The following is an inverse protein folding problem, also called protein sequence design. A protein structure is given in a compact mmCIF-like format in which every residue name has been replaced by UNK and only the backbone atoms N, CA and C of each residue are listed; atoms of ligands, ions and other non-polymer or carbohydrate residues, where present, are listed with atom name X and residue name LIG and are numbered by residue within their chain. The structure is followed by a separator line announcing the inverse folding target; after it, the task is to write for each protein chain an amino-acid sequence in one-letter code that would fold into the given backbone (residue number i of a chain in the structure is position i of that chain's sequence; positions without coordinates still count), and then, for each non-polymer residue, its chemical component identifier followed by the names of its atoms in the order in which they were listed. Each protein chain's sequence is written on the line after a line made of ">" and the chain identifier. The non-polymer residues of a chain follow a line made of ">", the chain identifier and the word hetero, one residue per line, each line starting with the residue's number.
data_IF_564643149908
#
_entry.id   IF_564643149908
#
_cell.length_a   1.000
_cell.length_b   1.000
_cell.length_c   1.000
_cell.angle_alpha   90.00
_cell.angle_beta   90.00
_cell.angle_gamma   90.00
#
_symmetry.space_group_name_H-M   'P 1'
#
loop_
_entity.id
_entity.type
_entity.pdbx_description
1 polymer ?
#
# COMPACT_ATOMS: atom_id res chain seq x y z
N UNK A 1 -1.71 -17.58 3.92
CA UNK A 1 -1.55 -18.24 2.65
C UNK A 1 -2.38 -19.62 2.62
N UNK A 2 -3.07 -19.75 1.67
CA UNK A 2 -3.47 -20.71 1.26
C UNK A 2 -2.92 -21.68 0.58
N UNK A 3 -2.58 -22.92 1.30
CA UNK A 3 -1.98 -24.20 0.90
C UNK A 3 -2.19 -24.08 -0.58
N UNK A 4 -1.60 -24.44 -2.11
CA UNK A 4 -1.50 -24.75 -3.31
C UNK A 4 -2.32 -25.67 -3.33
N UNK A 5 -1.95 -27.15 -2.45
CA UNK A 5 -2.97 -28.46 -2.20
C UNK A 5 -3.88 -27.93 -1.92
N UNK A 6 -4.38 -26.75 -1.08
CA UNK A 6 -6.05 -26.79 -0.52
C UNK A 6 -7.27 -26.30 -1.84
N UNK A 7 -6.11 -25.45 -2.51
CA UNK A 7 -7.05 -25.23 -3.89
C UNK A 7 -7.29 -26.35 -5.04
N UNK A 8 -6.39 -26.86 -4.60
CA UNK A 8 -6.26 -28.73 -6.03
C UNK A 8 -7.17 -29.35 -4.96
N UNK A 9 -7.30 -29.00 -3.95
CA UNK A 9 -8.41 -30.26 -3.52
C UNK A 9 -9.90 -29.90 -3.78
N UNK A 10 -9.89 -28.30 -3.39
CA UNK A 10 -11.46 -28.27 -3.68
C UNK A 10 -11.50 -27.90 -5.49
N UNK A 11 -10.72 -27.96 -6.44
CA UNK A 11 -10.85 -27.84 -7.86
C UNK A 11 -11.20 -29.47 -7.83
N UNK A 12 -10.31 -30.32 -7.40
CA UNK A 12 -10.83 -32.01 -7.44
C UNK A 12 -12.29 -32.72 -7.23
N UNK A 13 -12.68 -32.22 -5.99
CA UNK A 13 -13.91 -32.15 -5.30
C UNK A 13 -14.72 -32.04 -6.74
N UNK A 14 -14.97 -30.77 -6.67
CA UNK A 14 -16.01 -29.68 -7.77
C UNK A 14 -15.47 -30.93 -8.86
N UNK A 15 -14.62 -31.13 -9.62
CA UNK A 15 -14.36 -32.00 -10.79
C UNK A 15 -15.10 -33.34 -10.77
N UNK A 16 -15.47 -33.59 -9.74
CA UNK A 16 -15.61 -35.34 -9.41
C UNK A 16 -16.96 -35.10 -9.19
N UNK A 17 -17.65 -34.53 -8.34
CA UNK A 17 -19.14 -33.90 -8.24
C UNK A 17 -19.97 -34.00 -9.68
N UNK A 18 -19.04 -32.49 -10.46
CA UNK A 18 -19.50 -32.66 -11.76
C UNK A 18 -19.42 -33.62 -12.50
N UNK A 19 -18.44 -34.52 -12.35
CA UNK A 19 -18.53 -35.65 -13.61
C UNK A 19 -19.76 -36.37 -13.11
N UNK A 20 -20.14 -36.83 -11.69
CA UNK A 20 -20.86 -37.76 -11.69
C UNK A 20 -21.85 -37.21 -11.85
N UNK A 21 -22.54 -35.55 -11.39
CA UNK A 21 -23.76 -35.62 -11.69
C UNK A 21 -24.01 -35.26 -13.29
N UNK A 22 -22.59 -35.20 -14.12
CA UNK A 22 -23.16 -35.10 -15.36
C UNK A 22 -23.43 -35.97 -15.87
N UNK A 23 -22.72 -37.11 -15.63
CA UNK A 23 -23.17 -38.93 -16.09
C UNK A 23 -24.31 -39.32 -15.73
N UNK A 24 -24.75 -38.65 -14.47
CA UNK A 24 -26.32 -39.34 -14.26
C UNK A 24 -27.14 -38.46 -14.98
N UNK A 25 -27.53 -37.39 -15.21
CA UNK A 25 -28.31 -36.24 -15.60
C UNK A 25 -28.04 -36.50 -17.36
N UNK A 26 -27.04 -37.36 -17.41
CA UNK A 26 -26.41 -36.95 -19.07
C UNK A 26 -26.44 -35.52 -19.81
N UNK A 27 -26.04 -34.55 -18.66
CA UNK A 27 -26.25 -33.42 -19.12
C UNK A 27 -24.57 -32.21 -19.50
N UNK A 28 -23.97 -32.12 -19.83
CA UNK A 28 -22.75 -31.39 -20.04
C UNK A 28 -22.75 -29.97 -19.59
N UNK A 29 -23.72 -29.27 -19.52
CA UNK A 29 -24.29 -28.29 -19.19
C UNK A 29 -24.37 -28.26 -16.95
N UNK A 30 -24.75 -29.31 -16.60
CA UNK A 30 -24.87 -30.09 -15.45
C UNK A 30 -23.21 -30.31 -15.15
N UNK A 31 -22.43 -30.90 -15.87
CA UNK A 31 -20.84 -31.04 -15.56
C UNK A 31 -20.35 -29.56 -15.25
N UNK A 32 -20.53 -28.75 -16.12
CA UNK A 32 -20.05 -27.40 -16.76
C UNK A 32 -20.21 -26.19 -15.06
N UNK A 33 -21.80 -26.41 -14.80
CA UNK A 33 -22.06 -26.03 -13.31
C UNK A 33 -21.08 -26.17 -12.03
N UNK A 34 -21.31 -27.41 -12.02
CA UNK A 34 -19.98 -27.75 -10.93
C UNK A 34 -18.37 -27.01 -10.85
N UNK A 35 -18.72 -27.28 -12.08
CA UNK A 35 -16.79 -26.92 -12.21
C UNK A 35 -16.65 -25.35 -12.18
N UNK A 36 -17.58 -24.69 -12.68
CA UNK A 36 -17.47 -23.11 -12.60
C UNK A 36 -17.74 -22.63 -11.20
N UNK A 37 -18.73 -23.81 -10.24
CA UNK A 37 -18.63 -23.28 -8.58
C UNK A 37 -17.52 -23.28 -8.01
N UNK A 38 -16.49 -24.55 -8.86
CA UNK A 38 -15.40 -25.10 -7.95
C UNK A 38 -14.26 -23.67 -8.10
N UNK A 39 -14.38 -22.81 -9.60
CA UNK A 39 -13.70 -21.69 -10.22
C UNK A 39 -13.87 -21.13 -9.31
N UNK A 40 -14.92 -20.43 -9.10
CA UNK A 40 -15.76 -19.36 -7.90
C UNK A 40 -14.91 -19.43 -7.00
N UNK A 41 -14.93 -20.58 -6.21
CA UNK A 41 -15.02 -20.76 -5.00
C UNK A 41 -13.31 -20.44 -4.51
N UNK A 42 -12.47 -21.00 -5.53
CA UNK A 42 -11.26 -21.13 -5.26
C UNK A 42 -11.01 -19.48 -5.67
N UNK A 43 -11.40 -19.06 -6.67
CA UNK A 43 -11.14 -17.27 -6.75
C UNK A 43 -11.57 -16.60 -5.53
N UNK A 44 -12.78 -16.53 -5.17
CA UNK A 44 -13.37 -16.09 -3.84
C UNK A 44 -12.55 -16.01 -2.63
N UNK A 45 -12.04 -17.27 -2.76
CA UNK A 45 -10.90 -17.36 -1.44
C UNK A 45 -9.97 -16.82 -1.59
N UNK A 46 -8.90 -16.55 -2.82
CA UNK A 46 -7.79 -16.18 -3.08
C UNK A 46 -8.53 -14.64 -2.98
N UNK A 47 -9.31 -13.96 -3.37
CA UNK A 47 -9.85 -12.42 -3.11
C UNK A 47 -9.74 -12.07 -1.67
N UNK A 48 -10.31 -13.24 -0.72
CA UNK A 48 -10.21 -12.80 0.62
C UNK A 48 -8.90 -12.70 1.20
N UNK A 49 -7.89 -14.28 0.88
CA UNK A 49 -7.14 -13.71 1.25
C UNK A 49 -5.78 -12.69 0.77
N UNK A 50 -6.54 -11.81 -0.23
CA UNK A 50 -5.46 -10.82 -0.31
C UNK A 50 -6.24 -9.86 -0.10
N UNK A 51 -7.47 -9.77 0.10
CA UNK A 51 -7.51 -8.74 1.12
C UNK A 51 -7.27 -8.46 2.53
N UNK A 52 -7.11 -9.89 3.07
CA UNK A 52 -6.88 -9.82 4.59
C UNK A 52 -4.97 -9.56 4.47
N UNK A 53 -4.28 -10.27 3.29
CA UNK A 53 -3.14 -9.44 3.05
C UNK A 53 -2.88 -7.78 3.10
N UNK A 54 -4.36 -7.33 2.47
CA UNK A 54 -3.71 -5.30 1.82
C UNK A 54 -4.40 -4.95 3.30
N UNK A 55 -5.44 -5.79 4.02
CA UNK A 55 -5.26 -4.96 5.30
C UNK A 55 -4.70 -4.69 6.43
N UNK A 56 -3.56 -5.87 6.67
CA UNK A 56 -2.18 -5.98 7.66
C UNK A 56 -1.53 -4.95 6.75
N UNK A 57 -1.41 -4.97 5.71
CA UNK A 57 -0.10 -3.68 5.44
C UNK A 57 -0.83 -2.19 5.28
N UNK A 58 -2.34 -2.32 5.49
CA UNK A 58 -2.82 -0.96 5.25
C UNK A 58 -2.89 -0.52 3.91
N UNK A 59 -2.77 -1.60 2.99
CA UNK A 59 -2.34 -1.21 1.12
C UNK A 59 -3.98 -0.47 0.49
N UNK A 60 -3.70 0.10 -0.09
CA UNK A 60 -5.16 0.57 -0.88
C UNK A 60 -5.25 -0.55 -2.08
N UNK A 61 -6.83 -1.35 -1.80
CA UNK A 61 -7.12 -1.80 -3.04
C UNK A 61 -6.65 -1.66 -4.32
N UNK A 62 -5.88 -0.87 -5.03
CA UNK A 62 -5.36 -0.31 -6.08
C UNK A 62 -4.20 -1.43 -7.31
N UNK A 63 -4.69 -2.59 -7.01
CA UNK A 63 -3.64 -3.19 -7.75
C UNK A 63 -4.71 -3.67 -8.84
N UNK A 64 -4.06 -4.51 -9.96
CA UNK A 64 -4.71 -4.72 -11.22
C UNK A 64 -5.23 -5.69 -11.28
N UNK A 65 -5.28 -6.52 -9.69
CA UNK A 65 -6.09 -7.76 -9.37
C UNK A 65 -7.30 -6.79 -8.52
N UNK A 66 -7.64 -6.33 -7.89
CA UNK A 66 -9.05 -5.74 -7.21
C UNK A 66 -9.62 -4.92 -8.39
N UNK A 67 -8.96 -4.24 -9.47
CA UNK A 67 -9.87 -3.48 -10.19
C UNK A 67 -10.01 -4.07 -11.34
N UNK A 68 -8.98 -4.94 -12.20
CA UNK A 68 -9.74 -5.53 -13.44
C UNK A 68 -10.50 -6.96 -13.20
N UNK A 69 -10.24 -7.76 -12.28
CA UNK A 69 -9.82 -9.21 -12.14
C UNK A 69 -11.63 -9.72 -11.14
N UNK A 70 -12.10 -8.45 -11.22
CA UNK A 70 -13.68 -9.07 -10.22
C UNK A 70 -14.58 -8.30 -11.31
N UNK A 71 -13.95 -7.58 -11.99
CA UNK A 71 -15.20 -7.18 -13.27
C UNK A 71 -14.97 -8.05 -14.36
N UNK A 72 -13.81 -8.89 -14.61
CA UNK A 72 -14.08 -9.98 -15.83
C UNK A 72 -15.10 -10.92 -15.01
N UNK A 73 -14.64 -11.43 -13.73
CA UNK A 73 -15.44 -12.34 -13.18
C UNK A 73 -16.35 -12.27 -13.49
N UNK A 74 -17.21 -10.88 -12.86
CA UNK A 74 -18.58 -10.98 -12.60
C UNK A 74 -19.55 -11.01 -14.22
N UNK A 75 -18.77 -10.23 -15.45
CA UNK A 75 -19.41 -10.40 -16.55
C UNK A 75 -19.43 -11.69 -16.81
N UNK A 76 -17.91 -12.76 -16.98
CA UNK A 76 -18.12 -14.04 -17.30
C UNK A 76 -18.85 -14.89 -16.50
N UNK A 77 -19.18 -14.66 -14.89
CA UNK A 77 -20.24 -15.81 -14.61
C UNK A 77 -21.79 -14.76 -15.06
N UNK A 78 -21.79 -13.73 -15.53
CA UNK A 78 -23.15 -13.24 -16.53
C UNK A 78 -23.92 -14.16 -17.94
N UNK A 79 -22.44 -14.38 -18.41
CA UNK A 79 -22.81 -14.63 -19.72
C UNK A 79 -22.77 -16.20 -19.26
N UNK A 80 -22.18 -16.69 -18.58
CA UNK A 80 -22.10 -18.36 -18.34
C UNK A 80 -23.49 -18.90 -17.93
N UNK A 81 -24.02 -17.66 -17.17
CA UNK A 81 -25.26 -18.35 -16.87
C UNK A 81 -26.34 -19.23 -17.55
N UNK A 82 -25.70 -18.54 -18.93
CA UNK A 82 -26.99 -19.35 -19.53
C UNK A 82 -26.69 -20.36 -20.00
N UNK A 83 -25.74 -21.30 -19.99
CA UNK A 83 -25.18 -22.37 -20.43
C UNK A 83 -25.01 -23.26 -19.13
N UNK A 84 -25.36 -23.08 -18.05
CA UNK A 84 -25.65 -23.76 -16.70
C UNK A 84 -27.10 -24.69 -16.74
N UNK A 85 -26.72 -25.92 -15.81
CA UNK A 85 -27.70 -26.60 -15.89
C UNK A 85 -28.50 -26.44 -14.31
N UNK A 86 -28.30 -25.73 -13.57
CA UNK A 86 -28.19 -25.39 -12.34
C UNK A 86 -28.64 -23.91 -12.17
N UNK A 87 -29.42 -23.32 -11.69
CA UNK A 87 -29.87 -22.41 -10.70
C UNK A 87 -29.94 -21.39 -12.28
N UNK A 88 -29.87 -21.97 -13.11
CA UNK A 88 -30.36 -20.70 -14.37
C UNK A 88 -31.08 -19.98 -14.54
N UNK A 89 -32.27 -20.91 -14.23
CA UNK A 89 -34.37 -20.30 -13.73
C UNK A 89 -34.23 -18.58 -14.01
N UNK A 90 -34.98 -18.50 -14.84
CA UNK A 90 -34.98 -17.00 -14.86
C UNK A 90 -36.51 -16.58 -14.03
N UNK A 91 -35.82 -15.70 -13.38
CA UNK A 91 -36.54 -15.27 -11.71
C UNK A 91 -37.31 -14.14 -12.05
N UNK A 92 -37.26 -13.41 -13.36
CA UNK A 92 -37.84 -12.09 -14.08
C UNK A 92 -38.48 -12.70 -14.95
N UNK A 93 -39.88 -12.33 -15.72
CA UNK A 93 -40.55 -12.70 -16.98
C UNK A 93 -40.36 -11.74 -18.14
N UNK A 94 -38.91 -10.82 -17.97
CA UNK A 94 -38.84 -9.78 -18.95
C UNK A 94 -37.60 -9.43 -19.19
N UNK A 95 -36.06 -9.80 -18.28
CA UNK A 95 -34.85 -9.79 -18.67
C UNK A 95 -34.28 -10.90 -18.05
N UNK A 96 -33.17 -11.03 -18.16
CA UNK A 96 -32.58 -12.54 -17.82
C UNK A 96 -31.66 -12.19 -16.39
N UNK A 97 -32.48 -12.77 -15.57
CA UNK A 97 -31.67 -12.47 -14.04
C UNK A 97 -31.98 -13.79 -13.51
N UNK A 98 -30.93 -14.26 -13.05
CA UNK A 98 -31.12 -16.08 -12.17
C UNK A 98 -30.49 -16.36 -11.00
N UNK A 99 -30.67 -17.43 -10.28
CA UNK A 99 -30.17 -17.22 -8.68
C UNK A 99 -28.34 -17.54 -8.89
N UNK A 100 -28.20 -18.11 -10.26
CA UNK A 100 -26.55 -17.76 -10.83
C UNK A 100 -26.35 -16.71 -10.98
N UNK A 101 -26.75 -15.98 -11.65
CA UNK A 101 -26.67 -14.42 -11.64
C UNK A 101 -26.38 -13.28 -10.59
N UNK A 102 -27.50 -14.12 -9.55
CA UNK A 102 -27.05 -13.20 -8.38
C UNK A 102 -26.29 -13.55 -7.15
N UNK A 103 -25.79 -15.16 -7.28
CA UNK A 103 -25.27 -15.51 -6.48
C UNK A 103 -23.29 -14.97 -6.87
N UNK A 104 -22.99 -15.63 -7.72
CA UNK A 104 -21.62 -16.00 -8.66
C UNK A 104 -21.17 -14.51 -9.60
N UNK A 105 -22.44 -13.46 -10.19
CA UNK A 105 -21.68 -12.36 -10.68
C UNK A 105 -22.32 -10.89 -10.04
N UNK A 106 -23.16 -10.74 -9.57
CA UNK A 106 -23.58 -9.93 -9.06
C UNK A 106 -22.80 -9.24 -8.07
N UNK A 107 -22.10 -10.19 -7.11
CA UNK A 107 -21.10 -9.43 -6.08
C UNK A 107 -19.73 -8.81 -6.48
N UNK A 108 -19.41 -9.95 -7.78
CA UNK A 108 -18.48 -8.78 -8.44
C UNK A 108 -18.72 -7.70 -9.12
N UNK A 109 -19.80 -7.74 -10.05
CA UNK A 109 -20.27 -6.82 -10.30
C UNK A 109 -20.31 -5.29 -9.81
N UNK A 110 -20.45 -5.38 -8.21
CA UNK A 110 -20.75 -4.25 -7.42
C UNK A 110 -19.07 -3.90 -6.87
N UNK A 111 -18.68 -5.00 -6.55
CA UNK A 111 -16.98 -4.65 -6.39
C UNK A 111 -16.18 -4.15 -6.86
N UNK A 112 -16.18 -4.82 -8.43
CA UNK A 112 -15.69 -3.76 -9.90
C UNK A 112 -15.80 -3.01 -10.50
N UNK A 113 -17.24 -2.39 -10.23
CA UNK A 113 -17.56 -0.96 -10.40
C UNK A 113 -17.30 -0.26 -9.12
N UNK A 114 -17.98 -0.93 -8.22
CA UNK A 114 -16.84 0.04 -6.91
C UNK A 114 -15.45 -0.09 -7.14
N UNK A 115 -14.26 -0.42 -7.46
CA UNK A 115 -13.27 -0.58 -7.95
C UNK A 115 -13.16 0.82 -8.83
N UNK A 116 -13.72 0.30 -9.96
CA UNK A 116 -13.51 1.03 -11.30
C UNK A 116 -14.13 2.46 -10.96
N UNK A 117 -14.90 3.04 -10.36
CA UNK A 117 -15.41 4.40 -9.34
C UNK A 117 -14.51 5.21 -8.45
N UNK A 118 -13.49 4.23 -7.74
CA UNK A 118 -12.28 4.58 -7.12
C UNK A 118 -11.13 5.00 -7.76
N UNK A 119 -11.41 4.52 -9.08
CA UNK A 119 -9.92 4.79 -10.60
C UNK A 119 -9.94 5.88 -10.58
N UNK A 120 -11.24 6.75 -10.20
CA UNK A 120 -11.93 8.22 -10.50
C UNK A 120 -11.52 9.23 -9.54
N UNK A 121 -12.05 8.71 -8.79
CA UNK A 121 -12.20 9.59 -7.30
C UNK A 121 -11.04 9.70 -6.25
N UNK A 122 -10.31 8.19 -5.84
CA UNK A 122 -9.46 8.07 -4.95
C UNK A 122 -7.89 7.67 -5.76
N UNK A 123 -7.96 6.54 -6.72
CA UNK A 123 -6.85 5.76 -6.90
C UNK A 123 -6.01 7.26 -7.45
N UNK A 124 -4.74 7.15 -7.06
CA UNK A 124 -3.51 7.94 -8.08
C UNK A 124 -3.26 7.12 -9.40
N UNK A 125 -2.93 6.31 -8.81
CA UNK A 125 -2.14 4.91 -9.67
C UNK A 125 -3.20 3.64 -9.02
N UNK A 126 -2.89 2.91 -10.46
CA UNK A 126 -3.09 1.57 -9.97
C UNK A 126 -1.66 0.34 -10.34
N UNK A 127 -1.00 -0.34 -9.53
CA UNK A 127 0.04 -1.37 -9.57
C UNK A 127 -0.08 -2.71 -10.44
N UNK A 128 0.58 -2.59 -11.61
CA UNK A 128 0.68 -3.89 -12.22
C UNK A 128 1.89 -4.43 -11.89
N UNK A 129 2.11 -5.01 -10.70
CA UNK A 129 3.18 -5.61 -10.36
C UNK A 129 3.88 -4.91 -9.71
N UNK A 130 5.36 -4.74 -10.17
CA UNK A 130 6.31 -3.15 -9.93
C UNK A 130 5.79 -2.31 -10.59
N UNK A 131 5.12 -2.46 -11.44
CA UNK A 131 4.49 -1.07 -12.33
C UNK A 131 3.50 0.00 -11.84
N UNK A 132 3.62 1.33 -11.85
CA UNK A 132 2.70 2.02 -11.28
C UNK A 132 2.07 2.89 -12.78
N UNK A 133 0.82 2.41 -12.95
CA UNK A 133 0.09 3.61 -14.17
C UNK A 133 -1.15 4.53 -13.45
N UNK A 134 -0.82 5.53 -14.11
CA UNK A 134 -1.88 6.42 -13.64
C UNK A 134 -3.68 5.57 -13.88
N UNK A 135 -4.24 5.84 -12.55
CA UNK A 135 -5.35 5.49 -12.28
C UNK A 135 -6.90 5.86 -13.53
N UNK A 136 -6.92 6.76 -13.58
CA UNK A 136 -7.68 7.47 -14.44
C UNK A 136 -7.50 7.00 -15.91
N UNK A 137 -6.26 6.92 -16.83
CA UNK A 137 -6.26 6.04 -17.78
C UNK A 137 -7.01 4.91 -17.68
N UNK A 138 -6.24 3.99 -16.74
CA UNK A 138 -6.78 2.23 -16.92
C UNK A 138 -8.32 2.39 -16.60
N UNK A 139 -8.71 3.33 -15.70
CA UNK A 139 -10.35 3.72 -15.35
C UNK A 139 -11.01 4.10 -17.08
N UNK A 140 -10.54 4.92 -17.59
CA UNK A 140 -11.05 4.84 -18.73
C UNK A 140 -11.28 3.50 -19.68
N UNK A 141 -9.69 3.27 -19.65
CA UNK A 141 -9.30 2.13 -20.91
C UNK A 141 -10.20 0.75 -20.46
N UNK A 142 -10.35 0.88 -19.08
CA UNK A 142 -11.02 -0.09 -18.63
C UNK A 142 -12.60 -0.37 -18.78
N UNK A 143 -13.04 0.87 -18.81
CA UNK A 143 -14.57 1.57 -18.64
C UNK A 143 -15.36 0.89 -19.87
N UNK A 144 -14.14 1.53 -20.98
CA UNK A 144 -14.81 1.57 -22.44
C UNK A 144 -14.18 0.06 -23.32
N UNK A 145 -13.33 -1.02 -22.62
CA UNK A 145 -13.75 -1.94 -22.67
C UNK A 145 -14.33 -2.72 -22.37
N UNK A 146 -15.25 -2.38 -21.52
CA UNK A 146 -16.44 -3.15 -20.73
C UNK A 146 -17.54 -2.64 -21.40
N UNK A 147 -17.83 -0.98 -22.17
CA UNK A 147 -18.49 -0.73 -22.69
C UNK A 147 -18.96 -1.36 -24.41
N UNK A 148 -17.22 -1.32 -24.81
CA UNK A 148 -17.19 -2.23 -26.26
C UNK A 148 -17.92 -3.58 -25.70
N UNK A 149 -17.60 -4.09 -24.45
CA UNK A 149 -17.49 -5.75 -24.53
C UNK A 149 -18.93 -5.99 -24.38
N UNK A 150 -19.66 -5.67 -23.63
CA UNK A 150 -21.28 -5.73 -23.25
C UNK A 150 -22.09 -5.30 -24.91
N UNK A 151 -21.68 -4.44 -25.59
CA UNK A 151 -22.34 -4.01 -26.92
C UNK A 151 -22.09 -5.11 -27.49
N UNK A 152 -20.70 -5.38 -27.83
CA UNK A 152 -20.67 -6.77 -28.96
C UNK A 152 -21.36 -7.93 -28.26
N UNK A 153 -21.53 -8.12 -27.07
CA UNK A 153 -21.93 -9.58 -26.69
C UNK A 153 -23.30 -9.29 -27.12
N UNK A 154 -24.27 -8.44 -26.68
CA UNK A 154 -25.65 -7.77 -27.40
C UNK A 154 -26.05 -7.92 -28.48
N UNK A 155 -25.11 -7.61 -29.07
CA UNK A 155 -25.33 -7.43 -30.50
C UNK A 155 -24.83 -8.96 -31.25
N UNK A 156 -23.92 -9.70 -30.76
CA UNK A 156 -23.71 -10.98 -31.44
C UNK A 156 -24.85 -11.93 -30.78
N UNK A 157 -25.69 -11.48 -29.32
CA UNK A 157 -26.55 -12.83 -29.27
C UNK A 157 -27.59 -12.42 -29.54
N UNK A 158 -27.83 -11.27 -29.66
CA UNK A 158 -29.66 -10.67 -30.36
C UNK A 158 -29.56 -11.00 -31.71
N UNK A 159 -28.55 -10.99 -32.48
CA UNK A 159 -28.56 -11.70 -34.07
C UNK A 159 -28.42 -13.03 -34.23
N UNK A 160 -28.46 -13.76 -32.84
CA UNK A 160 -28.27 -15.48 -33.18
C UNK A 160 -29.70 -15.75 -32.32
N UNK A 161 -30.35 -15.46 -31.31
CA UNK A 161 -31.03 -15.48 -31.05
C UNK A 161 -32.15 -15.02 -30.49
N UNK A 162 -33.50 -15.35 -31.54
CA UNK A 162 -34.64 -13.76 -31.50
C UNK A 162 -35.30 -13.97 -30.27
N UNK A 163 -35.24 -14.73 -29.66
CA UNK A 163 -36.01 -14.39 -28.17
C UNK A 163 -35.09 -14.06 -27.01
N UNK A 164 -33.86 -13.50 -26.91
CA UNK A 164 -33.00 -13.13 -26.04
C UNK A 164 -33.53 -11.96 -24.85
N UNK A 165 -34.05 -12.51 -23.89
CA UNK A 165 -33.64 -11.28 -22.61
C UNK A 165 -32.48 -10.65 -22.14
N UNK A 166 -32.50 -9.31 -21.83
CA UNK A 166 -31.53 -9.02 -21.81
C UNK A 166 -31.09 -9.21 -20.40
N UNK A 167 -30.16 -9.17 -20.49
CA UNK A 167 -29.26 -9.52 -19.07
C UNK A 167 -28.95 -8.43 -18.32
N UNK A 168 -29.79 -8.50 -17.42
CA UNK A 168 -30.11 -7.64 -16.61
C UNK A 168 -28.71 -7.33 -15.51
N UNK A 169 -27.71 -7.88 -15.35
CA UNK A 169 -26.54 -7.79 -14.54
C UNK A 169 -25.65 -6.76 -15.30
N UNK A 170 -25.62 -7.14 -17.06
CA UNK A 170 -24.80 -6.84 -17.79
C UNK A 170 -25.66 -5.18 -17.85
N UNK A 171 -26.57 -5.36 -18.27
CA UNK A 171 -27.43 -3.98 -18.22
C UNK A 171 -27.10 -2.96 -16.85
N UNK A 172 -27.36 -3.59 -15.50
CA UNK A 172 -26.72 -2.93 -14.42
C UNK A 172 -25.37 -2.28 -14.64
N UNK A 173 -24.35 -3.18 -14.78
CA UNK A 173 -23.31 -2.87 -15.22
C UNK A 173 -22.99 -1.69 -16.27
N UNK A 174 -23.44 -1.68 -17.51
CA UNK A 174 -23.30 -0.73 -18.51
C UNK A 174 -23.90 0.64 -17.85
N UNK A 175 -25.06 0.34 -17.31
CA UNK A 175 -25.56 1.63 -16.42
C UNK A 175 -24.26 2.53 -15.40
N UNK A 176 -24.43 1.87 -15.12
CA UNK A 176 -23.17 1.61 -13.63
C UNK A 176 -21.87 2.31 -14.50
N UNK A 177 -21.10 1.78 -15.51
CA UNK A 177 -20.07 2.56 -15.89
C UNK A 177 -20.67 3.74 -16.90
N UNK A 178 -21.46 3.74 -17.23
CA UNK A 178 -21.76 4.84 -17.98
C UNK A 178 -21.99 5.87 -16.69
N UNK A 179 -22.83 5.94 -15.86
CA UNK A 179 -22.21 6.71 -15.08
C UNK A 179 -21.37 7.04 -13.98
N UNK A 180 -20.33 5.71 -13.68
CA UNK A 180 -19.21 6.38 -13.46
C UNK A 180 -18.15 7.02 -14.11
N UNK A 181 -18.44 7.12 -15.64
CA UNK A 181 -17.34 7.72 -16.38
C UNK A 181 -18.61 9.36 -16.97
N UNK A 182 -19.39 9.51 -16.58
CA UNK A 182 -19.89 10.86 -16.92
C UNK A 182 -20.10 11.85 -15.51
N UNK A 183 -19.85 11.04 -14.37
CA UNK A 183 -20.16 11.88 -13.10
C UNK A 183 -18.90 12.06 -12.74
N UNK A 184 -18.02 11.28 -13.27
CA UNK A 184 -16.50 10.88 -11.84
C UNK A 184 -15.54 10.80 -13.08
N UNK A 185 -15.43 10.69 -14.48
CA UNK A 185 -14.84 11.05 -15.47
C UNK A 185 -14.48 12.26 -15.64
N UNK A 186 -15.68 12.53 -16.36
CA UNK A 186 -15.78 14.46 -17.11
C UNK A 186 -15.83 15.54 -15.65
N UNK A 187 -16.69 15.09 -14.67
CA UNK A 187 -16.70 16.27 -13.84
C UNK A 187 -15.20 16.13 -12.80
N UNK A 188 -14.28 17.07 -13.05
CA UNK A 188 -12.85 17.28 -12.67
C UNK A 188 -12.47 17.14 -11.23
N UNK A 189 -13.57 16.43 -10.00
CA UNK A 189 -13.89 16.84 -8.70
C UNK A 189 -12.39 15.64 -8.16
N UNK A 190 -11.34 16.06 -7.86
CA UNK A 190 -10.56 15.13 -7.26
C UNK A 190 -10.78 15.98 -6.08
N UNK A 191 -11.23 15.25 -5.02
CA UNK A 191 -10.59 15.38 -3.85
C UNK A 191 -9.37 15.68 -3.81
N UNK A 192 -8.38 16.58 -3.70
CA UNK A 192 -7.39 17.27 -3.61
C UNK A 192 -6.82 15.86 -2.49
N UNK A 193 -5.86 15.25 -2.60
CA UNK A 193 -5.15 14.58 -1.82
C UNK A 193 -4.46 15.82 -1.07
N UNK A 194 -4.92 15.92 0.36
CA UNK A 194 -4.54 17.27 1.22
C UNK A 194 -2.59 16.54 0.76
N UNK A 195 -2.36 18.17 0.02
CA UNK A 195 -1.49 18.19 -0.01
C UNK A 195 -0.80 17.47 1.44
N UNK A 196 0.64 16.70 1.38
CA UNK A 196 1.27 16.95 2.29
C UNK A 196 1.64 17.95 2.48
N UNK A 197 1.46 19.26 3.32
CA UNK A 197 1.82 20.07 4.21
C UNK A 197 2.16 19.43 5.51
N UNK A 198 3.02 20.38 5.75
CA UNK A 198 3.47 19.89 7.32
C UNK A 198 2.72 20.14 8.21
N UNK A 199 1.60 20.70 7.92
CA UNK A 199 -0.23 20.90 9.13
C UNK A 199 -0.03 19.49 8.86
N UNK A 200 -0.88 19.27 7.47
CA UNK A 200 -1.75 17.58 7.77
C UNK A 200 -0.74 16.57 8.37
N UNK A 201 0.57 16.67 7.91
CA UNK A 201 1.73 15.99 8.85
C UNK A 201 1.59 15.83 10.47
N UNK A 202 1.44 16.98 10.82
CA UNK A 202 1.82 17.77 11.93
C UNK A 202 0.35 16.96 12.69
N UNK A 203 -0.98 17.47 11.86
CA UNK A 203 -2.27 16.92 12.40
C UNK A 203 -2.43 15.60 12.90
N UNK A 204 -2.24 14.80 11.84
CA UNK A 204 -2.07 13.27 12.07
C UNK A 204 -0.92 12.71 12.99
N UNK A 205 -0.02 13.54 13.24
CA UNK A 205 0.96 13.38 14.35
C UNK A 205 0.28 13.13 15.51
N UNK A 206 -0.28 14.69 16.04
CA UNK A 206 -0.95 14.84 17.26
C UNK A 206 -2.52 13.74 17.24
N UNK A 207 -3.22 13.58 16.48
CA UNK A 207 -3.99 12.73 16.54
C UNK A 207 -3.68 11.21 16.99
N UNK A 208 -2.63 11.03 16.23
CA UNK A 208 -2.03 9.57 16.42
C UNK A 208 -1.13 9.37 17.92
N UNK A 209 -0.68 10.40 18.50
CA UNK A 209 -0.29 11.01 19.66
C UNK A 209 -1.52 11.08 21.19
N UNK A 210 -2.43 11.19 20.76
CA UNK A 210 -4.02 11.64 21.50
C UNK A 210 -4.36 10.04 21.82
N UNK A 211 -3.97 8.92 20.52
CA UNK A 211 -4.64 7.93 20.55
C UNK A 211 -3.27 6.63 21.42
N UNK A 212 -2.41 7.22 21.37
CA UNK A 212 -1.05 6.29 21.95
C UNK A 212 -1.23 6.62 23.59
N UNK A 213 -0.78 8.22 23.76
CA UNK A 213 -0.89 8.26 24.95
C UNK A 213 -1.81 7.33 25.33
N UNK A 214 -1.10 6.77 26.93
CA UNK A 214 -1.68 5.78 28.01
C UNK A 214 -2.44 7.45 28.80
N UNK A 215 -3.40 7.56 28.53
CA UNK A 215 -4.71 7.56 29.48
C UNK A 215 -4.04 7.71 30.98
N UNK A 216 -2.95 8.89 30.90
CA UNK A 216 -2.45 9.19 33.06
C UNK A 216 -4.22 9.76 32.98
N UNK A 217 -4.90 9.13 33.18
CA UNK A 217 -5.80 9.87 34.35
C UNK A 217 -5.38 10.27 35.88
N UNK A 218 -4.96 11.56 35.42
CA UNK A 218 -4.64 12.45 36.43
C UNK A 218 -6.10 12.63 37.00
N UNK A 219 -7.01 12.21 37.69
CA UNK A 219 -7.84 12.68 38.78
C UNK A 219 -7.79 13.68 39.41
N UNK A 220 -8.23 14.76 38.73
CA UNK A 220 -8.70 16.48 39.09
C UNK A 220 -8.99 16.11 40.55
N UNK A 221 -8.16 16.07 41.37
CA UNK A 221 -9.00 16.33 42.95
C UNK A 221 -9.51 17.63 43.25
N UNK A 222 -11.07 17.81 42.63
CA UNK A 222 -11.59 19.25 43.05
C UNK A 222 -11.82 19.73 43.54
N UNK A 223 -10.42 20.13 44.56
CA UNK A 223 -10.55 20.91 45.88
C UNK A 223 -11.66 22.39 45.19
N UNK A 224 -13.12 21.98 46.00
CA UNK A 224 -14.23 23.18 46.02
C UNK A 224 -13.33 24.04 47.02
N UNK A 225 -12.42 25.09 46.85
CA UNK A 225 -12.51 26.06 47.50
C UNK A 225 -13.91 27.70 47.51
N UNK A 226 -14.83 27.35 48.49
CA UNK A 226 -15.55 28.13 48.20
C UNK A 226 -14.78 29.61 49.28
N UNK A 227 -15.57 30.97 48.84
CA UNK A 227 -15.24 32.19 49.04
C UNK A 227 -14.80 32.93 48.46
N UNK A 228 -14.73 33.70 48.01
CA UNK A 228 -16.48 35.14 48.18
C UNK A 228 -15.96 35.94 47.35
N UNK A 229 -17.14 36.92 46.44
CA UNK A 229 -16.67 37.72 45.58
C UNK A 229 -16.66 39.24 46.29
N UNK A 230 -15.87 40.60 45.52
CA UNK A 230 -15.82 41.77 46.02
C UNK A 230 -15.67 42.53 44.53
N UNK A 231 -16.34 43.17 44.08
CA UNK A 231 -16.12 43.66 42.67
C UNK A 231 -15.71 45.19 42.99
N UNK A 232 -14.17 45.37 42.01
CA UNK A 232 -13.98 46.92 41.51
C UNK A 232 -13.66 46.56 39.93
N UNK A 233 -14.02 47.68 39.66
CA UNK A 233 -13.55 48.93 38.24
C UNK A 233 -12.12 48.71 38.26
N UNK A 234 -12.06 49.49 36.62
CA UNK A 234 -11.66 50.36 36.12
C UNK A 234 -9.82 50.52 35.58
N UNK A 235 -10.07 50.15 34.45
CA UNK A 235 -9.30 51.30 33.27
C UNK A 235 -7.93 51.04 33.00
N UNK A 236 -7.66 51.66 31.53
CA UNK A 236 -6.36 51.83 30.80
C UNK A 236 -4.81 52.17 31.46
N UNK A 237 -4.42 51.88 30.47
CA UNK A 237 -3.35 52.47 29.14
C UNK A 237 -1.64 51.70 30.93
N UNK A 238 -0.89 52.39 29.30
CA UNK A 238 0.38 52.84 29.13
C UNK A 238 1.83 51.66 30.05
N UNK A 239 2.76 51.52 29.51
CA UNK A 239 3.95 52.17 28.16
C UNK A 239 4.85 50.98 28.35
N UNK A 240 5.84 51.23 27.13
CA UNK A 240 6.91 51.15 26.88
C UNK A 240 7.83 50.59 28.11
N UNK A 241 9.10 49.44 27.35
CA UNK A 241 10.67 49.62 27.50
C UNK A 241 11.45 48.96 26.22
N UNK A 242 12.33 49.88 25.96
CA UNK A 242 13.24 49.47 24.90
C UNK A 242 14.71 49.04 25.50
N UNK A 243 15.04 48.43 24.94
CA UNK A 243 16.75 48.26 24.68
C UNK A 243 17.42 47.36 23.72
N UNK A 244 17.75 47.34 22.46
CA UNK A 244 19.29 48.08 22.13
C UNK A 244 20.57 47.20 22.30
N UNK A 245 21.21 47.53 20.61
CA UNK A 245 22.50 46.89 20.56
C UNK A 245 23.64 45.79 20.76
N UNK A 246 23.65 45.30 20.14
CA UNK A 246 25.26 45.02 19.68
C UNK A 246 25.61 44.46 18.20
N UNK A 247 25.69 45.37 17.97
CA UNK A 247 26.87 45.60 16.07
C UNK A 247 27.95 44.58 16.58
N UNK A 248 28.60 43.70 15.66
CA UNK A 248 30.31 44.13 15.98
C UNK A 248 30.65 43.24 14.26
N UNK A 249 31.56 44.67 14.33
CA UNK A 249 32.35 44.44 12.49
C UNK A 249 34.06 44.04 12.41
N UNK A 250 33.70 43.18 11.88
CA UNK A 250 35.41 42.78 10.58
C UNK A 250 36.52 42.41 11.47
N UNK A 251 37.76 42.16 10.84
CA UNK A 251 38.39 41.97 9.67
C UNK A 251 38.68 41.23 8.68
N UNK A 252 38.81 41.58 7.53
CA UNK A 252 39.37 40.78 6.50
C UNK A 252 40.84 39.68 6.98
N UNK A 253 40.71 38.67 5.79
CA UNK A 253 42.40 38.65 5.42
C UNK A 253 42.18 37.86 3.88
N UNK A 254 42.41 38.49 3.26
CA UNK A 254 42.79 37.39 1.75
C UNK A 254 43.77 37.00 1.52
N UNK A 255 43.88 36.00 0.83
CA UNK A 255 45.29 35.70 0.71
C UNK A 255 44.76 34.61 -0.79
N UNK A 256 45.01 34.99 -1.65
CA UNK A 256 45.24 34.65 -3.49
C UNK A 256 46.26 33.83 -3.34
N UNK A 257 46.39 32.35 -3.71
CA UNK A 257 47.81 31.64 -4.18
C UNK A 257 47.18 30.65 -5.42
N UNK A 258 48.16 30.54 -6.74
CA UNK A 258 47.78 30.18 -7.88
C UNK A 258 47.55 29.11 -7.93
N UNK A 259 47.19 28.68 -8.92
CA UNK A 259 47.32 27.52 -9.91
C UNK A 259 48.35 26.64 -9.97
N UNK A 260 48.21 25.53 -10.16
CA UNK A 260 48.96 24.24 -10.20
C UNK A 260 47.97 23.11 -10.33
N UNK A 261 47.73 22.98 -11.93
CA UNK A 261 47.33 21.68 -12.59
C UNK A 261 48.34 20.60 -11.91
N UNK A 262 47.47 19.35 -11.68
CA UNK A 262 48.22 18.15 -11.58
C UNK A 262 47.21 17.08 -11.79
N UNK A 263 47.72 15.49 -12.74
CA UNK A 263 46.52 14.86 -13.34
C UNK A 263 45.86 13.69 -12.80
N UNK A 264 45.20 13.29 -12.61
CA UNK A 264 44.42 12.26 -12.32
C UNK A 264 45.28 11.09 -11.57
N UNK A 265 45.21 10.44 -10.57
CA UNK A 265 45.37 9.35 -9.88
C UNK A 265 43.93 9.05 -9.23
N UNK A 266 43.84 8.02 -9.58
CA UNK A 266 42.48 7.45 -8.71
C UNK A 266 42.67 6.87 -7.74
N UNK A 267 43.01 7.43 -6.60
CA UNK A 267 42.89 6.56 -5.10
C UNK A 267 41.99 6.01 -4.86
N UNK A 268 41.73 5.02 -5.27
CA UNK A 268 40.83 3.40 -4.58
C UNK A 268 41.32 3.92 -3.24
N UNK A 269 40.19 4.62 -2.28
CA UNK A 269 40.95 4.36 -0.27
C UNK A 269 40.65 2.68 -0.17
N UNK A 270 41.97 2.02 -0.22
CA UNK A 270 41.93 0.77 0.85
C UNK A 270 41.37 0.74 1.95
N UNK A 271 40.30 0.64 2.01
CA UNK A 271 39.59 0.40 3.51
C UNK A 271 40.47 -0.81 4.31
N UNK A 272 41.43 -0.11 5.35
CA UNK A 272 42.04 -0.89 6.25
C UNK A 272 41.01 -1.78 6.82
N UNK A 273 41.75 -3.49 7.16
CA UNK A 273 40.69 -4.40 7.71
C UNK A 273 40.55 -4.26 8.88
N UNK A 274 39.53 -3.38 9.43
CA UNK A 274 39.84 -2.81 10.88
C UNK A 274 39.45 -4.28 11.68
N UNK A 275 40.15 -4.46 12.58
CA UNK A 275 39.50 -5.65 13.85
C UNK A 275 38.82 -6.18 14.02
N UNK A 276 38.77 -7.62 14.72
CA UNK A 276 38.08 -8.27 15.67
C UNK A 276 36.63 -7.24 15.74
N UNK A 277 35.31 -7.80 16.09
CA UNK A 277 34.46 -6.69 16.07
C UNK A 277 34.21 -6.94 17.35
N UNK A 278 34.14 -6.08 18.72
CA UNK A 278 34.80 -5.31 19.75
C UNK A 278 32.81 -5.28 20.00
N UNK A 279 32.20 -5.74 20.42
CA UNK A 279 31.00 -5.80 21.07
C UNK A 279 29.85 -5.66 20.12
N UNK A 280 29.52 -7.00 19.64
CA UNK A 280 28.25 -7.40 18.57
C UNK A 280 26.82 -6.76 19.36
N UNK A 281 26.38 -6.49 20.52
CA UNK A 281 25.74 -5.90 21.16
C UNK A 281 25.11 -4.27 20.55
N UNK A 282 26.47 -3.29 19.98
CA UNK A 282 26.18 -2.50 19.42
C UNK A 282 25.51 -2.22 18.32
N UNK A 283 25.39 -3.57 17.45
CA UNK A 283 24.42 -3.76 16.40
C UNK A 283 23.16 -4.27 16.10
N UNK A 284 22.79 -4.52 17.76
CA UNK A 284 21.64 -5.27 17.74
C UNK A 284 20.30 -4.24 17.33
N UNK A 285 19.24 -4.51 16.61
CA UNK A 285 18.08 -3.65 16.59
C UNK A 285 17.60 -3.73 17.98
N UNK A 286 17.13 -2.18 18.10
CA UNK A 286 15.93 -2.23 19.66
C UNK A 286 14.40 -2.50 19.37
N UNK A 287 14.85 -3.81 19.88
CA UNK A 287 13.31 -4.20 19.77
C UNK A 287 12.92 -5.54 20.22
N UNK A 288 12.06 -5.75 21.10
CA UNK A 288 11.78 -6.75 21.95
C UNK A 288 11.60 -8.38 21.17
N UNK A 289 11.42 -8.57 19.85
CA UNK A 289 11.99 -9.86 19.28
C UNK A 289 12.65 -9.58 18.07
N UNK A 290 13.45 -10.31 17.93
CA UNK A 290 14.21 -9.90 16.49
C UNK A 290 14.05 -10.64 15.45
N UNK A 291 13.63 -10.22 14.29
CA UNK A 291 13.14 -11.08 12.81
C UNK A 291 13.78 -10.43 11.97
N UNK A 292 14.10 -11.48 10.99
CA UNK A 292 14.81 -11.23 9.50
C UNK A 292 14.13 -10.40 9.24
N UNK A 293 13.62 -9.16 9.51
CA UNK A 293 12.25 -8.25 8.76
C UNK A 293 13.88 -7.07 9.37
N UNK A 294 14.00 -7.26 10.77
CA UNK A 294 14.92 -5.91 11.61
C UNK A 294 16.54 -5.96 11.05
N UNK A 295 16.37 -6.74 10.37
CA UNK A 295 18.30 -6.65 9.84
C UNK A 295 17.78 -6.37 8.31
N UNK A 296 17.13 -5.55 7.30
CA UNK A 296 16.67 -5.06 6.58
C UNK A 296 17.13 -4.00 6.43
N UNK A 297 17.64 -3.05 4.98
CA UNK A 297 17.60 -1.56 5.04
C UNK A 297 16.59 -1.10 4.79
N UNK A 298 16.36 0.10 5.95
CA UNK A 298 15.02 0.72 6.15
C UNK A 298 15.24 1.44 5.04
N UNK A 299 15.64 1.98 3.89
CA UNK A 299 14.80 2.27 2.73
C UNK A 299 14.96 1.45 2.03
N UNK A 300 15.77 0.41 1.33
CA UNK A 300 15.27 -0.43 0.66
C UNK A 300 14.45 -1.47 0.43
N UNK A 301 14.12 -2.12 1.74
CA UNK A 301 13.85 -2.94 2.46
C UNK A 301 14.48 -4.42 1.77
N UNK A 302 15.43 -4.64 1.26
CA UNK A 302 16.15 -5.82 0.97
C UNK A 302 17.32 -5.75 2.40
N UNK A 303 17.20 -7.59 2.11
CA UNK A 303 18.42 -7.59 3.77
C UNK A 303 19.88 -7.83 2.60
N UNK A 304 20.85 -6.77 3.60
CA UNK A 304 22.24 -6.91 2.85
C UNK A 304 22.76 -8.28 2.39
N UNK A 305 23.41 -8.17 1.44
CA UNK A 305 23.51 -9.36 1.10
C UNK A 305 24.78 -9.64 -0.12
N UNK A 306 25.83 -10.50 -0.40
CA UNK A 306 27.01 -10.55 -0.90
C UNK A 306 26.11 -11.62 -1.97
N UNK A 307 26.80 -11.41 -3.47
CA UNK A 307 27.60 -10.32 -4.05
C UNK A 307 26.90 -9.13 -4.18
N UNK A 308 25.58 -9.08 -4.48
CA UNK A 308 25.25 -7.80 -5.03
C UNK A 308 25.63 -6.44 -4.21
N UNK A 309 25.53 -6.12 -2.75
CA UNK A 309 25.68 -4.97 -1.66
C UNK A 309 27.47 -4.83 -1.65
N UNK A 310 28.35 -5.88 -2.52
CA UNK A 310 30.06 -5.91 -2.40
C UNK A 310 30.12 -4.18 -2.72
N UNK A 311 31.02 -3.54 -1.49
CA UNK A 311 31.25 -2.44 -1.44
C UNK A 311 30.20 -1.05 -0.57
N UNK A 312 28.89 -1.32 -0.88
CA UNK A 312 27.95 -0.24 -0.38
C UNK A 312 28.74 -0.11 1.05
N UNK A 313 28.69 -0.86 2.12
CA UNK A 313 28.41 -0.80 3.28
C UNK A 313 27.18 -0.40 3.89
N UNK A 314 27.45 -0.74 5.25
CA UNK A 314 26.17 -0.47 6.18
C UNK A 314 26.78 0.12 7.40
N UNK A 315 25.68 1.15 7.77
CA UNK A 315 25.45 2.16 8.57
C UNK A 315 24.08 2.08 9.74
N UNK A 316 24.49 1.89 11.09
CA UNK A 316 23.45 1.37 11.90
C UNK A 316 22.87 2.70 12.50
N UNK A 317 21.78 2.91 13.15
CA UNK A 317 21.27 4.42 13.43
C UNK A 317 21.92 4.32 15.04
N UNK A 318 22.52 5.19 15.28
CA UNK A 318 23.14 5.38 16.81
C UNK A 318 21.58 4.89 17.75
N UNK A 319 20.45 5.17 17.69
CA UNK A 319 19.36 5.09 18.47
C UNK A 319 18.38 4.15 18.56
N UNK A 320 18.08 3.63 17.30
CA UNK A 320 17.16 2.51 17.28
C UNK A 320 18.43 1.59 17.00
N UNK A 321 19.44 1.53 16.31
CA UNK A 321 20.41 0.32 15.68
C UNK A 321 19.54 -0.34 14.32
N UNK A 322 18.52 0.21 13.89
CA UNK A 322 18.22 -0.19 12.33
C UNK A 322 19.17 -0.15 11.63
N UNK A 323 19.53 -0.68 10.24
CA UNK A 323 20.37 -0.74 9.70
C UNK A 323 19.72 -0.29 8.35
N UNK A 324 20.88 0.46 7.69
CA UNK A 324 20.79 1.68 6.12
C UNK A 324 22.11 0.82 5.33
N UNK A 325 21.83 0.81 4.42
CA UNK A 325 22.85 0.87 3.04
C UNK A 325 23.22 2.60 3.42
N UNK A 326 25.28 1.83 2.79
CA UNK A 326 25.78 3.93 3.50
C UNK A 326 25.55 4.83 2.58
N UNK A 327 25.46 4.54 1.01
CA UNK A 327 25.10 4.85 -0.09
C UNK A 327 23.35 5.69 0.55
N UNK A 328 22.25 4.90 0.75
CA UNK A 328 20.56 5.63 1.01
C UNK A 328 21.01 6.25 2.33
N UNK A 329 21.76 5.47 3.37
CA UNK A 329 21.90 6.53 4.14
C UNK A 329 22.62 8.24 4.19
N UNK A 330 23.62 8.22 3.36
CA UNK A 330 23.98 9.26 3.39
C UNK A 330 22.76 10.43 2.24
N UNK A 331 22.67 9.58 1.37
CA UNK A 331 21.43 10.36 0.27
C UNK A 331 20.63 11.24 1.46
N UNK A 332 20.04 10.48 2.19
CA UNK A 332 18.97 10.86 2.90
C UNK A 332 19.57 11.67 3.81
N UNK A 333 20.82 11.80 4.44
CA UNK A 333 21.39 12.75 5.49
C UNK A 333 21.67 14.32 4.98
N UNK A 334 21.25 14.21 3.74
CA UNK A 334 21.45 15.63 2.39
C UNK A 334 20.06 16.65 2.73
N UNK A 335 18.79 15.45 2.61
CA UNK A 335 17.71 16.55 3.16
C UNK A 335 17.27 15.93 4.56
N UNK A 336 17.58 15.42 5.49
CA UNK A 336 16.58 15.02 6.76
C UNK A 336 17.85 14.69 7.71
N UNK A 337 17.68 15.36 8.54
CA UNK A 337 18.93 15.12 10.11
C UNK A 337 17.53 14.55 11.23
N UNK A 338 16.89 13.74 10.85
CA UNK A 338 16.22 12.41 11.26
C UNK A 338 16.32 11.06 11.11
N UNK A 339 16.24 10.51 11.80
CA UNK A 339 16.54 8.34 11.15
C UNK A 339 15.18 8.46 10.59
N UNK A 340 15.02 7.92 9.63
CA UNK A 340 13.75 7.58 8.98
C UNK A 340 12.61 6.15 9.61
N UNK A 341 13.15 5.75 10.53
CA UNK A 341 12.99 4.52 11.24
C UNK A 341 11.89 5.12 13.00
N UNK A 342 12.75 5.83 14.05
CA UNK A 342 12.34 6.10 14.83
C UNK A 342 12.57 7.90 15.19
N UNK A 343 12.74 8.34 13.59
CA UNK A 343 12.25 10.33 13.78
C UNK A 343 13.52 10.83 14.76
N UNK A 344 14.14 10.00 15.37
CA UNK A 344 15.48 10.82 16.08
C UNK A 344 16.48 11.51 16.00
N UNK A 345 17.00 12.72 16.05
CA UNK A 345 18.03 13.44 15.60
C UNK A 345 19.33 12.46 15.52
N UNK A 346 20.05 12.57 14.27
CA UNK A 346 21.11 12.17 14.10
C UNK A 346 22.20 13.30 14.46
N UNK A 347 23.22 12.59 15.54
CA UNK A 347 23.97 13.78 16.14
C UNK A 347 24.85 14.10 14.57
N UNK A 348 25.23 15.62 14.60
CA UNK A 348 25.96 15.99 13.42
C UNK A 348 27.40 15.71 13.08
N UNK A 349 28.16 14.68 13.99
CA UNK A 349 29.50 14.06 14.26
C UNK A 349 29.10 12.87 13.64
N UNK A 350 28.17 12.35 13.66
CA UNK A 350 27.62 10.50 12.57
C UNK A 350 27.29 11.45 11.92
N UNK A 351 26.26 11.87 11.10
CA UNK A 351 26.05 12.54 9.78
C UNK A 351 27.47 12.78 9.44
N UNK A 352 28.79 13.66 9.39
CA UNK A 352 29.45 14.11 8.66
C UNK A 352 30.39 12.78 8.57
N UNK A 353 30.54 11.59 9.46
CA UNK A 353 31.49 10.75 9.57
C UNK A 353 30.53 9.44 10.10
N UNK A 354 29.85 9.11 9.20
CA UNK A 354 29.37 7.64 10.22
C UNK A 354 29.88 6.49 9.89
N UNK A 355 29.89 5.57 10.89
CA UNK A 355 30.11 4.25 11.29
C UNK A 355 29.87 3.48 10.45
N UNK A 356 30.56 3.17 8.86
CA UNK A 356 30.16 1.93 7.65
C UNK A 356 30.89 0.69 8.44
N UNK A 357 30.10 -0.17 8.32
CA UNK A 357 30.27 -1.79 8.91
C UNK A 357 30.70 -2.45 7.07
N UNK A 358 31.75 -3.50 7.16
CA UNK A 358 31.10 -4.54 5.50
C UNK A 358 29.90 -5.11 5.53
N UNK A 359 29.71 -5.26 4.39
CA UNK A 359 28.13 -5.96 4.44
C UNK A 359 28.62 -7.08 4.97
N UNK A 360 30.08 -7.66 4.49
CA UNK A 360 30.47 -9.61 4.68
C UNK A 360 30.09 -9.12 6.74
N UNK A 361 30.63 -8.46 7.42
CA UNK A 361 30.81 -8.31 8.75
C UNK A 361 29.45 -7.87 9.31
N UNK A 362 28.77 -6.93 8.76
CA UNK A 362 27.41 -7.28 8.88
C UNK A 362 26.26 -8.71 8.85
N UNK A 363 26.63 -9.33 7.84
CA UNK A 363 25.92 -10.81 7.56
C UNK A 363 26.63 -11.89 8.97
N UNK A 364 27.77 -11.29 8.96
CA UNK A 364 28.04 -12.58 10.11
C UNK A 364 27.54 -12.18 11.38
N UNK A 365 26.83 -10.48 11.96
CA UNK A 365 26.36 -10.14 12.75
C UNK A 365 25.30 -10.89 12.98
N UNK A 366 24.41 -10.45 11.90
CA UNK A 366 22.86 -10.69 11.82
C UNK A 366 22.50 -12.26 12.26
N UNK A 367 23.33 -13.08 11.44
CA UNK A 367 22.97 -14.80 11.23
C UNK A 367 23.73 -14.87 13.01
N UNK A 368 24.35 -14.27 13.76
CA UNK A 368 24.70 -14.82 15.04
C UNK A 368 23.73 -14.40 15.92
N UNK A 369 23.16 -13.37 15.85
CA UNK A 369 21.54 -12.94 16.53
C UNK A 369 20.64 -13.87 15.90
N UNK A 370 20.62 -14.22 14.81
CA UNK A 370 19.02 -15.65 14.42
C UNK A 370 19.50 -16.53 14.98
N UNK A 371 20.16 -16.85 15.16
CA UNK A 371 20.88 -18.61 16.00
C UNK A 371 20.85 -18.03 17.26
N UNK A 372 21.17 -17.43 17.77
CA UNK A 372 20.71 -17.05 19.02
C UNK A 372 18.98 -16.87 19.65
N UNK A 373 18.22 -16.69 18.82
CA UNK A 373 17.15 -16.99 19.43
C UNK A 373 16.35 -18.14 18.41
#
# INVERSE_FOLDING_TARGET
>A
MVKSKNLTIIFTIFLIIGVIHGLLSYSFSNFVTWLLIGLWLIFTLKIFVNIKRHREFNSPHNTAFFVILPLFVGIFYSIWGYYTGVLGDNLLGGLYFSFWSLIFALPYILFGSYSLYRCFKKYSVIYFGTKAVKAKTIGYILSLSVLIFILTYWIMFYSVIESSLLDLNLLLLLIATILIVIVFGFTNTRSSLPALTRDYIANRTKTINSLTAPKTQRQRVRTTRVTNPTPSTRATTHTTRSRVQSSRTTPTSRKQTSRMKTSKTTQVTRVKPTSKIQNLNSFKPRGSYLSLEDFKCIFCFKLPKIPEDRGRGVVVCPKCRYPSHADEFKDWMRTSNLCSRCSAPIPSNFRRNPKIISVKNYVIIYKQFLKKN
#
